data_IF_357140670907
#
_entry.id   IF_357140670907
#
_cell.length_a   1.000
_cell.length_b   1.000
_cell.length_c   1.000
_cell.angle_alpha   90.00
_cell.angle_beta   90.00
_cell.angle_gamma   90.00
#
_symmetry.space_group_name_H-M   'P 1'
#
loop_
_entity.id
_entity.type
_entity.pdbx_description
1 polymer ?
#
# COMPACT_ATOMS: atom_id res chain seq x y z
N UNK A 1 3.42 -4.02 20.77
CA UNK A 1 2.59 -3.24 19.79
C UNK A 1 3.78 -2.53 19.33
N UNK A 2 3.24 -3.04 17.34
CA UNK A 2 4.90 -2.47 16.28
C UNK A 2 4.01 -1.14 15.72
N UNK A 3 5.11 -0.36 15.31
CA UNK A 3 4.60 0.59 14.24
C UNK A 3 5.10 -0.26 13.01
N UNK A 4 4.50 0.55 11.44
CA UNK A 4 4.99 0.03 10.51
C UNK A 4 6.07 0.59 9.75
N UNK A 5 7.13 1.60 10.71
CA UNK A 5 8.45 1.80 10.55
C UNK A 5 9.59 1.59 11.41
N UNK A 6 9.16 0.86 12.58
CA UNK A 6 9.89 -0.22 13.15
C UNK A 6 9.80 -1.96 12.77
N UNK A 7 11.15 -1.72 11.54
CA UNK A 7 11.21 -2.85 11.16
C UNK A 7 11.26 -4.28 12.16
N UNK A 8 12.38 -4.50 13.52
CA UNK A 8 12.34 -5.43 14.19
C UNK A 8 10.73 -5.39 14.95
N UNK A 9 9.87 -4.66 14.74
CA UNK A 9 8.56 -4.97 15.78
C UNK A 9 7.81 -5.56 14.66
N UNK A 10 8.15 -5.39 13.38
CA UNK A 10 7.17 -6.31 11.76
C UNK A 10 7.78 -7.55 12.13
N UNK A 11 8.99 -7.62 12.47
CA UNK A 11 10.11 -8.83 12.21
C UNK A 11 9.79 -10.09 13.12
N UNK A 12 9.15 -9.25 14.74
CA UNK A 12 9.05 -10.24 15.72
C UNK A 12 7.32 -10.51 15.45
N UNK A 13 6.56 -9.88 14.77
CA UNK A 13 5.11 -9.83 14.79
C UNK A 13 4.81 -10.86 13.52
N UNK A 14 5.42 -10.61 12.33
CA UNK A 14 5.68 -12.02 11.35
C UNK A 14 6.20 -13.13 11.83
N UNK A 15 7.13 -13.67 12.42
CA UNK A 15 7.76 -14.65 12.90
C UNK A 15 6.87 -15.54 13.33
N UNK A 16 6.89 -17.02 12.82
CA UNK A 16 6.46 -18.15 12.87
C UNK A 16 5.00 -17.99 11.92
N UNK A 17 4.49 -16.88 11.64
CA UNK A 17 3.01 -16.92 10.77
C UNK A 17 3.15 -17.42 9.65
N UNK A 18 2.19 -18.41 8.92
CA UNK A 18 1.95 -18.72 7.93
C UNK A 18 1.03 -17.69 6.80
N UNK A 19 0.63 -16.65 7.08
CA UNK A 19 0.08 -15.67 5.84
C UNK A 19 -0.12 -14.27 6.93
N UNK A 20 0.13 -13.33 6.12
CA UNK A 20 0.41 -12.18 6.75
C UNK A 20 -0.82 -11.08 6.14
N UNK A 21 -1.47 -10.38 6.89
CA UNK A 21 -2.54 -9.19 5.86
C UNK A 21 -2.19 -7.93 6.45
N UNK A 22 -1.57 -7.32 5.81
CA UNK A 22 -1.32 -6.22 5.50
C UNK A 22 -1.97 -4.79 5.32
N UNK A 23 -2.95 -4.39 6.42
CA UNK A 23 -3.89 -3.74 6.63
C UNK A 23 -3.99 -2.60 6.86
N UNK A 24 -2.42 -2.02 7.38
CA UNK A 24 -2.05 -0.88 8.55
C UNK A 24 -1.96 0.11 7.30
N UNK A 25 -2.05 1.00 7.21
CA UNK A 25 -1.67 2.04 6.53
C UNK A 25 -2.11 3.69 6.73
N UNK A 26 -1.52 4.65 6.64
CA UNK A 26 -1.95 6.24 7.11
C UNK A 26 -3.09 6.15 6.46
N UNK A 27 -4.44 6.99 6.25
CA UNK A 27 -5.58 7.87 5.92
C UNK A 27 -5.53 8.57 5.90
N UNK A 28 -4.76 9.69 4.99
CA UNK A 28 -4.62 11.10 5.48
C UNK A 28 -4.25 11.74 3.78
N UNK A 29 -4.40 12.86 3.24
CA UNK A 29 -4.49 13.86 2.50
C UNK A 29 -2.60 14.21 2.00
N UNK A 30 -2.08 14.39 3.54
CA UNK A 30 -0.94 14.83 4.21
C UNK A 30 -0.11 14.02 3.62
N UNK A 31 0.83 14.41 2.25
CA UNK A 31 1.94 13.51 1.78
C UNK A 31 2.93 13.37 3.23
N UNK A 32 3.41 13.72 4.08
CA UNK A 32 4.38 13.35 4.77
C UNK A 32 4.36 12.67 5.45
N UNK A 33 2.78 12.56 5.75
CA UNK A 33 2.27 11.30 7.11
C UNK A 33 1.72 10.12 5.67
N UNK A 34 1.14 10.10 4.79
CA UNK A 34 0.96 9.54 4.04
C UNK A 34 2.14 8.42 3.11
N UNK A 35 2.96 9.27 2.39
CA UNK A 35 3.84 8.49 0.94
C UNK A 35 4.78 7.32 2.09
N UNK A 36 5.90 8.32 2.40
CA UNK A 36 7.20 7.27 3.70
C UNK A 36 6.22 6.36 3.83
N UNK A 37 5.40 6.18 4.92
CA UNK A 37 4.86 5.56 6.31
C UNK A 37 4.20 4.32 5.56
N UNK A 38 3.53 5.06 4.10
CA UNK A 38 2.62 3.90 3.39
C UNK A 38 3.48 2.56 2.32
N UNK A 39 4.87 3.15 1.97
CA UNK A 39 5.39 2.63 1.22
C UNK A 39 6.60 1.87 2.01
N UNK A 40 7.58 2.58 2.80
CA UNK A 40 8.42 1.91 3.85
C UNK A 40 7.96 0.76 4.51
N UNK A 41 6.72 1.20 5.33
CA UNK A 41 5.73 0.25 5.77
C UNK A 41 5.08 -1.22 5.10
N UNK A 42 4.74 -0.89 3.71
CA UNK A 42 4.65 -2.49 3.08
C UNK A 42 5.60 -3.12 2.74
N UNK A 43 7.20 -2.38 2.30
CA UNK A 43 8.18 -3.06 2.03
C UNK A 43 8.79 -3.82 3.36
N UNK A 44 8.67 -3.19 4.67
CA UNK A 44 8.98 -3.76 5.93
C UNK A 44 8.07 -5.39 6.04
N UNK A 45 6.79 -4.55 6.12
CA UNK A 45 5.86 -6.18 5.95
C UNK A 45 6.27 -7.49 5.19
N UNK A 46 6.74 -6.85 3.77
CA UNK A 46 6.78 -8.24 2.96
C UNK A 46 8.20 -8.51 2.99
N UNK A 47 9.17 -7.54 3.34
CA UNK A 47 10.75 -8.41 3.80
C UNK A 47 10.65 -9.02 4.81
N UNK A 48 9.92 -8.56 6.07
CA UNK A 48 9.77 -9.89 7.15
C UNK A 48 8.97 -10.64 6.58
N UNK A 49 7.80 -10.88 6.34
CA UNK A 49 7.36 -11.89 5.53
C UNK A 49 8.16 -12.92 4.53
N UNK A 50 8.85 -12.35 3.80
CA UNK A 50 9.84 -12.99 3.05
C UNK A 50 10.88 -14.01 4.04
N UNK A 51 11.60 -12.81 5.01
CA UNK A 51 12.36 -13.90 6.00
C UNK A 51 11.89 -14.37 6.87
N UNK A 52 10.60 -14.72 7.28
CA UNK A 52 10.15 -15.24 7.98
C UNK A 52 10.48 -16.67 7.94
N UNK A 53 10.35 -16.88 6.41
CA UNK A 53 10.31 -18.44 6.14
C UNK A 53 8.94 -19.34 5.91
N UNK A 54 7.97 -18.92 6.64
CA UNK A 54 6.56 -19.81 7.09
C UNK A 54 5.37 -19.07 6.18
N UNK A 55 5.30 -17.61 6.11
CA UNK A 55 4.63 -17.31 5.61
C UNK A 55 4.60 -17.60 3.94
N UNK A 56 3.37 -18.04 3.61
CA UNK A 56 2.94 -18.86 2.14
C UNK A 56 2.58 -17.72 1.45
N UNK A 57 1.50 -16.76 1.55
CA UNK A 57 0.59 -15.49 1.03
C UNK A 57 0.57 -14.64 2.19
N UNK A 58 1.14 -13.12 1.24
CA UNK A 58 0.71 -12.08 2.00
C UNK A 58 -0.44 -11.33 1.40
N UNK A 59 -1.33 -11.04 2.24
CA UNK A 59 -2.90 -9.88 1.52
C UNK A 59 -2.40 -8.56 1.70
N UNK A 60 -2.39 -8.24 0.51
CA UNK A 60 -2.15 -6.47 0.88
C UNK A 60 -3.93 -5.58 0.87
N UNK A 61 -3.81 -4.80 1.47
CA UNK A 61 -5.15 -3.91 1.45
C UNK A 61 -4.97 -2.72 0.49
N UNK A 62 -4.62 -2.77 -0.85
CA UNK A 62 -4.63 -1.45 -1.29
C UNK A 62 -5.84 -0.59 -1.92
N UNK A 63 -6.31 0.30 -2.66
CA UNK A 63 -7.42 0.90 -2.64
C UNK A 63 -7.91 1.12 -3.95
N UNK A 64 -9.25 1.50 -4.17
CA UNK A 64 -9.71 2.08 -5.66
C UNK A 64 -8.74 3.26 -5.93
N UNK A 65 -8.84 4.17 -5.25
CA UNK A 65 -7.85 5.16 -5.42
C UNK A 65 -6.66 4.66 -5.99
N UNK A 66 -6.07 3.59 -6.01
CA UNK A 66 -4.71 2.93 -7.13
C UNK A 66 -5.40 2.25 -8.10
N UNK A 67 -6.69 2.33 -8.35
CA UNK A 67 -7.16 2.37 -9.77
C UNK A 67 -8.29 3.40 -10.70
N UNK A 68 -8.72 3.93 -10.05
CA UNK A 68 -9.30 5.39 -11.15
C UNK A 68 -9.15 6.22 -10.81
N UNK A 69 -8.69 7.33 -10.43
CA UNK A 69 -7.62 8.28 -10.51
C UNK A 69 -6.68 8.81 -11.44
N UNK A 70 -7.79 8.70 -12.71
CA UNK A 70 -6.71 8.29 -14.31
C UNK A 70 -7.85 9.41 -15.15
N UNK A 71 -7.81 10.39 -15.71
CA UNK A 71 -8.42 11.82 -16.31
C UNK A 71 -8.27 11.09 -17.59
N UNK A 72 -7.90 10.38 -17.79
CA UNK A 72 -7.49 9.90 -19.90
C UNK A 72 -8.57 8.34 -19.98
N UNK A 73 -9.06 8.13 -18.35
CA UNK A 73 -9.83 7.30 -19.04
C UNK A 73 -11.20 7.28 -19.15
N UNK A 74 -11.60 6.84 -20.53
CA UNK A 74 -12.81 6.98 -21.46
C UNK A 74 -14.12 6.74 -20.39
N UNK A 75 -15.35 7.64 -20.17
CA UNK A 75 -16.44 7.17 -19.92
C UNK A 75 -17.19 6.11 -19.86
N UNK A 76 -17.26 5.04 -20.88
CA UNK A 76 -17.48 4.12 -20.96
C UNK A 76 -17.00 2.50 -20.67
N UNK A 77 -15.47 2.97 -20.17
CA UNK A 77 -14.36 1.66 -19.92
C UNK A 77 -14.99 1.11 -18.85
N UNK A 78 -15.23 -0.24 -18.97
CA UNK A 78 -15.40 -1.07 -17.29
C UNK A 78 -13.96 -1.05 -16.83
N UNK A 79 -14.63 -0.03 -15.27
CA UNK A 79 -13.36 -0.51 -14.67
C UNK A 79 -12.98 -2.03 -14.08
N UNK A 80 -12.00 -2.46 -14.00
CA UNK A 80 -11.91 -3.77 -13.53
C UNK A 80 -9.81 -3.75 -12.93
N UNK A 81 -9.47 -5.00 -12.47
CA UNK A 81 -8.14 -5.15 -12.06
C UNK A 81 -7.40 -4.55 -12.68
N UNK A 82 -7.18 -4.30 -14.17
CA UNK A 82 -6.48 -3.88 -15.08
C UNK A 82 -6.23 -2.94 -15.18
N UNK A 83 -7.14 -1.48 -14.72
CA UNK A 83 -6.75 -0.32 -14.37
C UNK A 83 -6.25 -0.08 -13.46
N UNK A 84 -5.29 1.37 -13.55
CA UNK A 84 -4.22 1.86 -12.75
C UNK A 84 -4.86 3.35 -12.70
N UNK A 85 -4.43 4.29 -11.66
CA UNK A 85 -4.69 4.99 -11.53
C UNK A 85 -3.44 6.23 -11.86
N UNK A 86 -3.63 7.33 -12.70
CA UNK A 86 -2.63 8.19 -13.03
C UNK A 86 -1.45 8.98 -12.01
N UNK A 87 -0.57 8.17 -11.38
CA UNK A 87 0.10 8.99 -10.47
C UNK A 87 0.78 10.67 -10.40
N UNK A 88 0.88 11.25 -11.65
CA UNK A 88 0.70 12.25 -11.93
C UNK A 88 -0.43 13.21 -11.28
N UNK A 89 -1.72 12.85 -11.93
CA UNK A 89 -2.64 13.51 -12.25
C UNK A 89 -2.95 13.79 -10.30
N UNK A 90 -2.49 12.48 -9.65
CA UNK A 90 -3.03 12.13 -8.02
C UNK A 90 -1.80 13.42 -7.37
N UNK A 91 -0.71 13.29 -7.60
CA UNK A 91 0.15 14.51 -7.19
C UNK A 91 -0.53 16.33 -7.60
N UNK A 92 -0.61 16.54 -8.54
CA UNK A 92 -1.21 17.79 -9.44
C UNK A 92 -2.77 17.89 -8.77
N UNK A 93 -3.23 16.97 -8.58
CA UNK A 93 -4.59 17.53 -7.78
C UNK A 93 -4.97 17.44 -6.17
N UNK A 94 -3.37 17.06 -5.53
CA UNK A 94 -3.27 16.45 -3.92
C UNK A 94 -4.03 15.40 -3.65
N UNK A 95 -4.42 14.26 -3.99
CA UNK A 95 -4.85 13.24 -3.70
C UNK A 95 -3.69 12.36 -3.24
N UNK A 96 -2.96 12.92 -1.97
CA UNK A 96 -2.00 12.21 -1.59
C UNK A 96 -2.25 10.69 -1.31
N UNK A 97 -3.50 10.50 -0.43
CA UNK A 97 -4.03 9.09 0.01
C UNK A 97 -3.54 8.26 -1.50
N UNK A 98 -4.49 8.44 -2.73
CA UNK A 98 -4.62 7.57 -3.43
C UNK A 98 -2.90 7.36 -4.35
N UNK A 99 -2.23 8.42 -4.45
CA UNK A 99 -1.23 8.22 -4.76
C UNK A 99 -0.35 6.90 -3.51
N UNK A 100 -0.87 7.27 -2.57
CA UNK A 100 0.20 6.88 -1.62
C UNK A 100 -0.32 5.03 -1.17
N UNK A 101 -1.40 4.99 -1.70
CA UNK A 101 -1.61 3.43 -1.62
C UNK A 101 -1.22 2.60 -3.41
N UNK A 102 -1.52 3.59 -4.67
CA UNK A 102 -0.77 3.29 -5.38
C UNK A 102 0.97 2.89 -5.79
N UNK A 103 1.52 3.47 -4.88
CA UNK A 103 3.19 3.51 -4.71
C UNK A 103 3.84 2.49 -3.86
N UNK A 104 2.73 2.24 -2.40
CA UNK A 104 3.10 1.09 -1.40
C UNK A 104 2.80 0.05 -2.18
#
# INVERSE_FOLDING_TARGET
KADLLDYDAIRRAVDGCHGVFHTASPVTDDPERMVEPAVRGTQYVIDAAAEAGTVRRMVFTSSIGAVTMDPNRGLEVVVDESCWSDLDFCKKTRNWYCYGKAVA
#
